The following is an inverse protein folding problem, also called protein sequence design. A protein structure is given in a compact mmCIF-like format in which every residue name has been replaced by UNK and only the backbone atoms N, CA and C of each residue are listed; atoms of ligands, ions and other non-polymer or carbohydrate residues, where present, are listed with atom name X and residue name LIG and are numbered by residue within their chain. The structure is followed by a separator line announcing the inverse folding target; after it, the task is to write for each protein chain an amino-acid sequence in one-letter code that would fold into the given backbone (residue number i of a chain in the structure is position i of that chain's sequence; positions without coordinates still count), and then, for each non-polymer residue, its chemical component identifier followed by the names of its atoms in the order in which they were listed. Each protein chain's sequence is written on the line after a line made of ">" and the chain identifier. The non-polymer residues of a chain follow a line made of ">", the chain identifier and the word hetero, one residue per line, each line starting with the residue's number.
data_IF_408460347297
#
_entry.id   IF_408460347297
#
_cell.length_a   1.000
_cell.length_b   1.000
_cell.length_c   1.000
_cell.angle_alpha   90.00
_cell.angle_beta   90.00
_cell.angle_gamma   90.00
#
_symmetry.space_group_name_H-M   'P 1'
#
loop_
_entity.id
_entity.type
_entity.pdbx_description
1 polymer ?
#
# COMPACT_ATOMS: atom_id res chain seq x y z
N UNK A 1 2.51 -14.69 -9.40
CA UNK A 1 3.23 -13.14 -9.01
C UNK A 1 2.95 -13.80 -7.31
N UNK A 2 3.72 -13.13 -6.34
CA UNK A 2 4.31 -12.87 -4.83
C UNK A 2 4.63 -11.79 -4.49
N UNK A 3 3.90 -11.47 -3.63
CA UNK A 3 4.75 -10.53 -2.52
C UNK A 3 5.30 -10.58 -1.41
N UNK A 4 6.88 -10.13 -1.61
CA UNK A 4 7.92 -10.13 -0.42
C UNK A 4 8.00 -8.55 0.22
N UNK A 5 8.56 -8.94 1.63
CA UNK A 5 8.63 -7.46 2.30
C UNK A 5 10.23 -7.76 2.17
N UNK A 6 10.73 -6.17 1.50
CA UNK A 6 12.17 -5.86 1.59
C UNK A 6 12.31 -5.63 2.70
N UNK A 7 13.24 -5.92 3.70
CA UNK A 7 13.05 -5.97 4.83
C UNK A 7 14.21 -4.44 4.93
N UNK A 8 14.49 -3.90 6.66
CA UNK A 8 15.18 -2.32 6.46
C UNK A 8 16.74 -2.96 6.43
N UNK A 9 16.95 -3.89 7.10
CA UNK A 9 18.60 -4.56 6.81
C UNK A 9 19.07 -5.04 6.29
N UNK A 10 18.34 -5.21 4.73
CA UNK A 10 18.92 -5.30 3.45
C UNK A 10 18.82 -4.19 2.35
N UNK A 11 18.42 -2.97 2.65
CA UNK A 11 18.73 -2.14 2.08
C UNK A 11 20.23 -1.05 1.78
N UNK A 12 20.58 -1.00 0.85
CA UNK A 12 21.80 -0.61 0.90
C UNK A 12 22.50 0.67 1.58
N UNK A 13 23.19 0.88 2.56
CA UNK A 13 23.23 2.37 3.63
C UNK A 13 22.21 2.72 3.98
N UNK A 14 20.80 2.43 4.04
CA UNK A 14 19.64 2.55 4.75
C UNK A 14 20.15 3.00 6.48
N UNK A 15 20.15 3.80 7.14
CA UNK A 15 20.13 3.79 8.85
C UNK A 15 18.45 4.03 9.23
N UNK A 16 18.63 3.71 10.54
CA UNK A 16 17.41 4.00 11.41
C UNK A 16 16.45 5.11 10.83
N UNK A 17 17.34 6.27 11.04
CA UNK A 17 17.05 7.70 10.44
C UNK A 17 16.07 7.91 9.14
N UNK A 18 16.40 6.76 8.15
CA UNK A 18 15.86 7.17 6.97
C UNK A 18 14.49 7.06 7.07
N UNK A 19 14.08 5.87 7.81
CA UNK A 19 12.71 5.17 8.10
C UNK A 19 11.83 5.93 8.44
N UNK A 20 10.62 6.24 8.65
CA UNK A 20 9.28 6.81 9.69
C UNK A 20 8.84 5.37 9.98
N UNK A 21 8.19 5.26 10.97
CA UNK A 21 7.60 3.70 12.09
C UNK A 21 6.07 4.18 11.32
N UNK A 22 5.49 3.38 10.92
CA UNK A 22 3.69 3.15 10.97
C UNK A 22 3.33 2.22 12.10
N UNK A 23 2.41 2.42 12.86
CA UNK A 23 1.92 1.72 13.29
C UNK A 23 1.02 0.43 12.68
N UNK A 24 0.75 -1.08 12.73
CA UNK A 24 0.25 -1.79 12.01
C UNK A 24 -0.67 -2.47 12.92
N UNK A 25 -2.24 -2.59 12.63
CA UNK A 25 -3.07 -3.27 13.57
C UNK A 25 -2.71 -3.33 15.08
N UNK A 26 -2.51 -3.82 15.75
CA UNK A 26 -2.27 -4.03 17.34
C UNK A 26 -0.84 -4.04 17.92
N UNK A 27 -0.23 -5.09 16.61
CA UNK A 27 1.28 -5.35 17.55
C UNK A 27 2.27 -4.85 16.45
N UNK A 28 1.94 -4.47 14.99
CA UNK A 28 2.99 -4.62 14.27
C UNK A 28 3.30 -3.28 14.28
N UNK A 29 5.12 -3.15 13.86
CA UNK A 29 5.00 -2.02 13.10
C UNK A 29 5.68 -1.70 12.19
N UNK A 30 5.40 -1.21 10.74
CA UNK A 30 5.93 -1.06 9.61
C UNK A 30 7.01 0.04 9.40
N UNK A 31 8.12 -0.19 8.56
CA UNK A 31 9.21 0.47 8.90
C UNK A 31 9.19 1.54 7.56
N UNK A 32 9.04 2.26 6.93
CA UNK A 32 8.50 3.16 5.58
C UNK A 32 9.81 3.66 5.37
N UNK A 33 10.42 3.96 4.05
CA UNK A 33 11.80 4.85 3.93
C UNK A 33 10.90 5.70 3.43
N UNK A 34 11.64 7.16 4.02
CA UNK A 34 11.46 8.68 3.83
C UNK A 34 11.22 9.07 2.42
N UNK A 35 12.34 8.29 1.71
CA UNK A 35 12.41 9.14 0.72
C UNK A 35 12.07 8.21 -0.86
N UNK A 36 11.89 6.89 -0.49
CA UNK A 36 12.07 5.78 -1.46
C UNK A 36 10.27 5.36 -1.12
N UNK A 37 9.32 5.98 -1.49
CA UNK A 37 7.88 5.05 -1.33
C UNK A 37 7.47 4.42 -2.53
N UNK A 38 8.08 4.29 -3.59
CA UNK A 38 7.86 3.48 -4.65
C UNK A 38 8.44 2.19 -4.76
N UNK A 39 9.60 1.69 -4.01
CA UNK A 39 10.28 0.45 -4.24
C UNK A 39 10.30 -0.44 -3.10
N UNK A 40 9.96 0.74 -1.60
CA UNK A 40 9.96 -0.02 -0.29
C UNK A 40 8.55 0.02 0.29
N UNK A 41 8.16 -0.81 1.16
CA UNK A 41 8.56 -1.73 1.60
C UNK A 41 8.50 -3.30 1.05
N UNK A 42 7.28 -3.10 0.24
CA UNK A 42 7.33 -4.75 -0.59
C UNK A 42 8.11 -4.69 -1.72
N UNK A 43 7.98 -5.83 -2.27
CA UNK A 43 8.22 -6.53 -3.75
C UNK A 43 7.18 -7.49 -4.67
N UNK A 44 6.13 -6.81 -5.39
CA UNK A 44 6.22 -7.83 -6.23
C UNK A 44 6.94 -8.58 -7.21
N UNK A 45 6.78 -10.20 -7.13
CA UNK A 45 7.70 -10.75 -8.04
C UNK A 45 6.84 -11.91 -8.89
N UNK A 46 7.48 -12.41 -9.80
CA UNK A 46 6.52 -13.12 -11.12
C UNK A 46 5.73 -13.08 -12.61
N UNK A 47 6.55 -11.85 -12.94
CA UNK A 47 5.95 -11.57 -14.64
C UNK A 47 6.31 -10.36 -14.42
N UNK A 48 6.31 -9.96 -15.98
CA UNK A 48 6.63 -8.57 -16.67
C UNK A 48 5.76 -7.01 -16.01
N UNK A 49 5.09 -7.19 -15.48
CA UNK A 49 4.09 -5.84 -15.06
C UNK A 49 4.28 -5.96 -13.13
N UNK A 50 5.55 -6.66 -13.03
CA UNK A 50 6.26 -6.54 -11.50
C UNK A 50 6.73 -5.06 -10.49
N UNK A 51 7.01 -4.18 -11.72
CA UNK A 51 7.34 -3.08 -11.53
C UNK A 51 6.21 -2.12 -11.29
N UNK A 52 5.39 -2.32 -11.91
CA UNK A 52 4.82 -0.86 -12.10
C UNK A 52 3.31 -1.45 -10.65
N UNK A 53 3.00 -2.82 -10.52
CA UNK A 53 2.45 -3.46 -9.51
C UNK A 53 3.04 -2.93 -8.09
N UNK A 54 4.44 -3.44 -8.05
CA UNK A 54 5.28 -2.67 -6.53
C UNK A 54 5.38 -1.51 -6.59
N UNK A 55 4.98 -0.43 -7.54
CA UNK A 55 5.47 0.94 -7.03
C UNK A 55 3.75 1.13 -6.82
N UNK A 56 2.93 0.53 -7.36
CA UNK A 56 1.54 1.31 -6.81
C UNK A 56 0.95 0.49 -5.50
N UNK A 57 2.13 -0.93 -5.14
CA UNK A 57 1.23 -1.39 -3.84
C UNK A 57 2.12 -0.47 -2.64
N UNK A 58 3.13 -0.03 -2.81
CA UNK A 58 4.34 0.71 -2.18
C UNK A 58 3.67 2.38 -2.17
N UNK A 59 3.07 2.78 -2.86
CA UNK A 59 2.20 3.90 -2.86
C UNK A 59 1.03 3.91 -1.89
N UNK A 60 0.61 2.82 -2.25
CA UNK A 60 -0.70 2.65 -1.04
C UNK A 60 0.14 2.60 0.50
N UNK A 61 1.12 1.85 0.45
CA UNK A 61 1.28 1.34 2.16
C UNK A 61 2.57 2.41 2.50
N UNK A 62 2.88 3.49 1.95
CA UNK A 62 2.73 4.56 2.44
C UNK A 62 2.36 5.61 2.67
N UNK A 63 1.33 5.36 2.80
CA UNK A 63 0.02 6.12 3.03
C UNK A 63 -0.55 5.70 5.09
N UNK A 64 0.04 4.64 5.04
CA UNK A 64 -0.03 3.73 6.69
C UNK A 64 0.53 5.13 7.24
N UNK A 65 -0.35 4.90 8.47
CA UNK A 65 -0.26 6.29 9.57
C UNK A 65 -0.08 7.85 8.79
N UNK A 66 -0.62 7.83 7.62
CA UNK A 66 -0.44 9.41 7.69
C UNK A 66 -2.44 10.37 7.62
N UNK A 67 -2.11 11.28 7.28
CA UNK A 67 -3.23 12.23 7.70
C UNK A 67 -4.28 11.41 6.74
N UNK A 68 -5.63 11.74 7.20
CA UNK A 68 -6.84 11.74 5.51
C UNK A 68 -6.94 12.65 5.01
N UNK A 69 -6.25 13.66 4.63
CA UNK A 69 -6.25 14.66 3.73
C UNK A 69 -5.20 13.92 2.79
N UNK A 70 -4.06 13.41 3.25
CA UNK A 70 -2.70 12.84 1.95
C UNK A 70 -3.35 11.65 1.59
N UNK A 71 -4.61 10.92 2.06
CA UNK A 71 -5.08 9.60 1.52
C UNK A 71 -5.99 10.14 0.18
N UNK A 72 -6.59 11.30 0.94
CA UNK A 72 -7.67 11.74 -0.43
C UNK A 72 -6.95 12.17 -1.77
N UNK A 73 -6.15 12.99 -1.36
CA UNK A 73 -5.31 13.79 -2.38
C UNK A 73 -4.31 12.42 -3.01
N UNK A 74 -4.05 11.90 -2.75
CA UNK A 74 -3.68 10.79 -3.24
C UNK A 74 -4.28 10.21 -4.31
N UNK A 75 -5.75 9.81 -3.81
CA UNK A 75 -6.68 8.92 -4.27
C UNK A 75 -6.79 9.38 -5.43
N UNK A 76 -7.40 10.86 -5.24
CA UNK A 76 -8.40 12.18 -5.94
C UNK A 76 -7.11 12.03 -7.19
N UNK A 77 -5.73 11.99 -7.27
CA UNK A 77 -5.25 12.15 -8.53
C UNK A 77 -5.05 10.68 -8.89
N UNK A 78 -4.71 9.93 -8.39
CA UNK A 78 -4.48 7.92 -8.86
C UNK A 78 -5.84 7.73 -9.85
N UNK A 79 -7.05 8.35 -8.89
CA UNK A 79 -8.60 8.32 -9.85
C UNK A 79 -8.51 8.95 -11.52
N UNK A 80 -7.88 10.72 -11.39
CA UNK A 80 -8.09 11.13 -12.73
C UNK A 80 -6.95 10.48 -13.33
N UNK A 81 -5.79 10.00 -13.40
CA UNK A 81 -5.22 9.10 -13.99
C UNK A 81 -5.27 7.87 -14.50
N UNK A 82 -6.84 7.31 -13.51
CA UNK A 82 -6.99 5.73 -13.92
C UNK A 82 -8.22 5.92 -15.45
N UNK A 83 -8.54 4.66 -15.95
CA UNK A 83 -9.11 4.55 -17.33
C UNK A 83 -10.64 4.49 -16.88
N UNK A 84 -11.26 4.67 -15.37
CA UNK A 84 -12.37 4.86 -14.96
C UNK A 84 -13.29 5.44 -14.92
N UNK A 85 -14.02 5.79 -14.62
CA UNK A 85 -15.10 7.21 -14.39
C UNK A 85 -15.43 6.99 -13.23
N UNK A 86 -15.69 5.85 -13.03
CA UNK A 86 -16.55 5.84 -11.64
C UNK A 86 -15.63 5.87 -10.14
N UNK A 87 -15.69 6.54 -9.75
CA UNK A 87 -14.98 6.42 -8.36
C UNK A 87 -15.06 5.01 -7.55
N UNK A 88 -16.27 5.07 -7.75
CA UNK A 88 -16.77 3.91 -6.43
C UNK A 88 -16.43 2.01 -7.23
N UNK A 89 -15.95 2.13 -8.70
CA UNK A 89 -15.14 1.06 -8.97
C UNK A 89 -13.96 0.76 -9.11
N UNK A 90 -13.30 2.50 -8.80
CA UNK A 90 -11.77 2.48 -8.75
C UNK A 90 -11.48 1.49 -7.73
N UNK A 91 -12.17 2.20 -6.77
CA UNK A 91 -11.95 1.93 -5.39
C UNK A 91 -12.09 0.39 -5.68
N UNK A 92 -13.78 -0.30 -5.43
CA UNK A 92 -13.41 -1.56 -5.61
C UNK A 92 -12.50 -2.26 -6.49
N UNK A 93 -11.67 -2.21 -7.22
CA UNK A 93 -10.78 -2.37 -7.81
C UNK A 93 -9.31 -2.69 -7.01
N UNK A 94 -9.22 -1.48 -6.01
CA UNK A 94 -8.26 -1.17 -5.24
C UNK A 94 -7.85 -2.22 -4.41
N UNK A 95 -9.52 -2.10 -3.74
CA UNK A 95 -9.86 -3.12 -2.46
C UNK A 95 -9.35 -4.25 -3.13
N UNK A 96 -10.15 -4.76 -4.19
CA UNK A 96 -10.25 -6.30 -4.85
C UNK A 96 -9.02 -7.19 -5.11
N UNK A 97 -7.73 -5.96 -5.93
CA UNK A 97 -6.21 -6.40 -5.81
C UNK A 97 -5.81 -6.38 -4.96
N UNK A 98 -5.81 -5.66 -3.61
CA UNK A 98 -5.07 -5.66 -2.37
C UNK A 98 -5.70 -6.83 -2.06
N UNK A 99 -6.91 -7.40 -1.91
CA UNK A 99 -7.34 -8.94 -1.47
C UNK A 99 -7.10 -9.78 -2.62
N UNK A 100 -6.28 -9.78 -3.53
CA UNK A 100 -6.04 -10.66 -4.42
C UNK A 100 -5.04 -10.87 -3.78
N UNK A 101 -3.87 -9.79 -3.67
CA UNK A 101 -2.34 -10.00 -3.30
C UNK A 101 -2.26 -10.72 -1.90
N UNK A 102 -3.36 -10.58 -1.07
CA UNK A 102 -2.89 -11.19 0.26
C UNK A 102 -3.22 -12.80 0.25
N UNK A 103 -3.76 -13.31 -1.00
CA UNK A 103 -3.55 -14.99 -1.36
C UNK A 103 -2.10 -15.18 -1.86
N UNK A 104 -1.39 -14.56 -1.94
CA UNK A 104 -0.12 -14.12 -2.63
C UNK A 104 1.72 -13.83 -1.73
N UNK A 105 0.82 -14.02 -0.72
CA UNK A 105 2.09 -13.49 0.18
C UNK A 105 3.59 -14.56 0.79
N UNK A 106 4.64 -14.23 0.51
CA UNK A 106 5.60 -15.26 0.42
C UNK A 106 6.59 -14.68 1.46
N UNK A 107 6.96 -14.94 2.55
CA UNK A 107 8.09 -15.20 3.51
C UNK A 107 7.92 -16.16 4.87
N UNK A 108 8.73 -15.54 6.21
CA UNK A 108 8.90 -16.50 7.32
C UNK A 108 7.58 -16.15 7.47
N UNK A 109 6.97 -17.33 8.56
CA UNK A 109 5.37 -17.00 8.95
C UNK A 109 5.01 -15.71 9.68
N UNK A 110 5.69 -15.12 10.35
CA UNK A 110 5.86 -13.72 10.74
C UNK A 110 5.86 -12.13 10.34
N UNK A 111 6.76 -12.75 8.75
CA UNK A 111 6.85 -12.00 8.02
C UNK A 111 5.46 -11.81 7.28
N UNK A 112 4.63 -12.99 6.54
CA UNK A 112 3.99 -13.00 6.06
C UNK A 112 2.86 -12.67 7.07
N UNK A 113 2.52 -12.72 8.51
CA UNK A 113 1.45 -12.08 9.57
C UNK A 113 1.48 -10.89 9.14
N UNK A 114 2.79 -9.94 9.12
CA UNK A 114 2.72 -8.70 9.47
C UNK A 114 2.36 -8.04 7.76
N UNK A 115 2.72 -8.81 6.80
CA UNK A 115 2.12 -8.62 5.27
C UNK A 115 0.52 -8.46 5.26
N UNK A 116 -0.37 -9.28 5.83
CA UNK A 116 -1.67 -9.50 5.68
C UNK A 116 -1.89 -8.66 6.77
N UNK A 117 -1.27 -8.10 7.62
CA UNK A 117 -1.88 -7.15 8.69
C UNK A 117 -1.47 -5.59 8.02
N UNK A 118 -0.84 -5.37 7.10
CA UNK A 118 -0.45 -4.16 6.77
C UNK A 118 -1.96 -4.02 5.43
N UNK A 119 -1.43 -5.01 4.48
CA UNK A 119 -3.07 -5.30 3.50
C UNK A 119 -4.51 -5.09 4.22
N UNK A 120 -4.53 -5.38 5.46
CA UNK A 120 -5.92 -5.43 5.48
C UNK A 120 -6.15 -4.15 6.17
N UNK A 121 -5.23 -3.40 6.90
CA UNK A 121 -5.22 -1.67 6.89
C UNK A 121 -5.38 -0.99 6.42
N UNK A 122 -4.66 -1.21 4.89
CA UNK A 122 -4.67 -0.46 3.57
C UNK A 122 -6.30 -0.45 3.06
N UNK A 123 -6.89 -2.16 3.19
CA UNK A 123 -8.33 -2.26 2.42
C UNK A 123 -8.93 -1.56 3.54
N UNK A 124 -9.36 -1.63 4.42
CA UNK A 124 -9.89 -0.99 5.68
C UNK A 124 -10.20 0.56 5.55
N UNK A 125 -8.68 1.41 5.40
CA UNK A 125 -8.82 2.51 5.30
C UNK A 125 -9.56 3.29 4.13
N UNK A 126 -9.38 2.18 2.71
CA UNK A 126 -9.75 2.46 1.64
C UNK A 126 -11.64 2.51 1.87
N UNK A 127 -12.17 0.99 2.40
CA UNK A 127 -13.51 1.20 2.64
C UNK A 127 -14.10 2.34 3.34
N UNK A 128 -13.90 2.79 4.30
CA UNK A 128 -13.78 4.20 5.35
C UNK A 128 -13.66 4.64 4.81
N UNK A 129 -12.94 5.03 3.78
CA UNK A 129 -12.84 6.87 3.30
C UNK A 129 -14.34 6.28 1.57
N UNK A 130 -14.41 5.11 1.33
CA UNK A 130 -15.78 5.32 0.34
C UNK A 130 -16.49 6.37 0.07
N UNK A 131 -17.14 6.53 1.42
CA UNK A 131 -18.03 7.34 1.22
C UNK A 131 -17.62 9.25 0.97
N UNK A 132 -16.33 9.39 1.35
CA UNK A 132 -16.18 10.83 1.54
C UNK A 132 -15.61 10.94 0.03
N UNK A 133 -14.29 9.90 -0.50
CA UNK A 133 -13.67 9.78 -1.75
C UNK A 133 -15.04 9.81 -2.80
N UNK A 134 -15.95 9.54 -3.25
CA UNK A 134 -17.16 9.28 -3.48
C UNK A 134 -17.56 10.65 -4.20
N UNK A 135 -17.72 11.21 -2.62
CA UNK A 135 -18.26 12.74 -2.75
C UNK A 135 -17.24 13.46 -3.62
N UNK A 136 -16.00 13.78 -3.08
CA UNK A 136 -15.16 14.48 -3.29
C UNK A 136 -14.70 14.29 -4.97
N UNK A 137 -14.10 12.94 -5.58
CA UNK A 137 -13.65 12.58 -7.05
C UNK A 137 -14.64 13.34 -7.99
N UNK A 138 -16.07 13.87 -7.56
CA UNK A 138 -17.27 14.38 -8.30
C UNK A 138 -17.05 15.81 -8.52
N UNK A 139 -15.77 16.76 -8.18
CA UNK A 139 -16.06 18.20 -7.93
C UNK A 139 -15.07 18.35 -8.68
#
# INVERSE_FOLDING_TARGET
>A
MFVVWKRPDGYHDATPSDFRIAEVGSRARLWLHKTDHEWYPFRISGGWQESDATRRLNELVNLTGRPVHDWMDFLVNAFHHSLTDDPRAFLADQVKWLGDLKGHLKGDTWEVEIMEQVLEEVCGRLRAMEKDFVAGAGK
#
